data_IF_962576187257
#
_entry.id   IF_962576187257
#
_cell.length_a   1.000
_cell.length_b   1.000
_cell.length_c   1.000
_cell.angle_alpha   90.00
_cell.angle_beta   90.00
_cell.angle_gamma   90.00
#
_symmetry.space_group_name_H-M   'P 1'
#
loop_
_entity.id
_entity.type
_entity.pdbx_description
1 polymer ?
#
# COMPACT_ATOMS: atom_id res chain seq x y z
N UNK A 1 -80.35 -29.64 -13.90
CA UNK A 1 -79.31 -29.48 -13.95
C UNK A 1 -78.51 -28.83 -12.41
N UNK A 2 -78.85 -28.18 -11.67
CA UNK A 2 -78.52 -27.53 -10.70
C UNK A 2 -78.01 -28.31 -9.78
N UNK A 3 -78.44 -29.20 -9.34
CA UNK A 3 -77.97 -30.42 -8.07
C UNK A 3 -76.46 -30.99 -8.48
N UNK A 4 -76.17 -31.67 -9.73
CA UNK A 4 -74.85 -32.00 -10.60
C UNK A 4 -73.89 -30.73 -10.39
N UNK A 5 -74.25 -29.41 -10.81
CA UNK A 5 -73.06 -28.60 -10.57
C UNK A 5 -73.08 -27.98 -9.78
N UNK A 6 -73.55 -28.26 -8.52
CA UNK A 6 -73.44 -27.23 -7.27
C UNK A 6 -72.42 -28.58 -6.43
N UNK A 7 -72.67 -30.14 -6.69
CA UNK A 7 -71.57 -31.73 -5.99
C UNK A 7 -70.36 -31.05 -6.73
N UNK A 8 -70.31 -30.89 -8.22
CA UNK A 8 -69.14 -30.48 -8.55
C UNK A 8 -68.28 -29.40 -7.98
N UNK A 9 -68.80 -28.14 -7.67
CA UNK A 9 -67.64 -27.29 -7.34
C UNK A 9 -67.70 -27.66 -6.05
N UNK A 10 -68.49 -28.24 -5.42
CA UNK A 10 -68.16 -28.64 -3.78
C UNK A 10 -66.92 -29.39 -3.79
N UNK A 11 -67.14 -30.42 -4.26
CA UNK A 11 -66.03 -31.36 -4.61
C UNK A 11 -64.82 -30.66 -5.11
N UNK A 12 -64.89 -29.84 -6.29
CA UNK A 12 -63.46 -29.12 -6.64
C UNK A 12 -62.93 -28.22 -5.59
N UNK A 13 -64.09 -27.62 -5.01
CA UNK A 13 -63.34 -26.39 -3.77
C UNK A 13 -62.59 -27.02 -2.91
N UNK A 14 -63.12 -28.38 -2.55
CA UNK A 14 -62.44 -28.89 -1.81
C UNK A 14 -60.94 -29.61 -1.69
N UNK A 15 -60.99 -29.97 -2.94
CA UNK A 15 -59.82 -30.81 -4.04
C UNK A 15 -58.76 -29.57 -4.02
N UNK A 16 -59.31 -28.48 -4.43
CA UNK A 16 -58.59 -26.78 -4.69
C UNK A 16 -57.65 -26.36 -3.10
N UNK A 17 -58.42 -26.66 -2.42
CA UNK A 17 -58.25 -26.13 -0.47
C UNK A 17 -57.35 -27.07 -0.39
N UNK A 18 -57.58 -28.26 -0.66
CA UNK A 18 -56.75 -29.26 -0.11
C UNK A 18 -55.33 -28.83 -0.95
N UNK A 19 -54.99 -28.60 -2.42
CA UNK A 19 -53.89 -28.46 -2.67
C UNK A 19 -52.66 -27.07 -2.54
N UNK A 20 -54.02 -26.11 -1.92
CA UNK A 20 -53.16 -24.65 -1.37
C UNK A 20 -52.80 -25.21 0.20
N UNK A 21 -53.55 -25.64 0.43
CA UNK A 21 -52.81 -26.08 1.69
C UNK A 21 -51.91 -26.87 1.94
N UNK A 22 -51.18 -27.88 0.84
CA UNK A 22 -50.29 -29.03 0.52
C UNK A 22 -49.28 -28.42 0.01
N UNK A 23 -49.50 -27.24 -0.58
CA UNK A 23 -48.36 -26.30 -1.41
C UNK A 23 -48.10 -24.79 0.35
N UNK A 24 -48.52 -24.57 0.60
CA UNK A 24 -48.36 -23.71 2.05
C UNK A 24 -47.95 -24.15 3.18
N UNK A 25 -48.21 -25.47 3.37
CA UNK A 25 -47.24 -26.49 4.18
C UNK A 25 -45.76 -26.79 3.50
N UNK A 26 -45.96 -26.55 2.42
CA UNK A 26 -44.37 -27.38 1.76
C UNK A 26 -43.71 -25.59 1.88
N UNK A 27 -43.99 -25.00 1.47
CA UNK A 27 -43.27 -23.24 1.52
C UNK A 27 -43.03 -23.60 3.19
N UNK A 28 -44.00 -23.52 4.11
CA UNK A 28 -43.45 -23.71 5.51
C UNK A 28 -41.87 -23.98 6.00
N UNK A 29 -42.25 -25.31 5.04
CA UNK A 29 -41.61 -26.01 5.40
C UNK A 29 -39.70 -26.18 4.76
N UNK A 30 -39.75 -25.36 3.63
CA UNK A 30 -38.58 -24.41 2.60
C UNK A 30 -38.04 -23.19 3.83
N UNK A 31 -39.19 -22.53 4.29
CA UNK A 31 -38.62 -21.80 5.13
C UNK A 31 -37.94 -21.88 6.42
N UNK A 32 -38.70 -22.78 7.22
CA UNK A 32 -38.49 -23.42 8.43
C UNK A 32 -37.15 -24.13 8.64
N UNK A 33 -37.13 -24.33 7.62
CA UNK A 33 -35.58 -25.08 7.53
C UNK A 33 -33.99 -24.23 7.65
N UNK A 34 -34.26 -23.16 6.79
CA UNK A 34 -33.39 -22.08 7.30
C UNK A 34 -32.65 -21.98 8.58
N UNK A 35 -33.75 -21.15 8.83
CA UNK A 35 -33.71 -20.72 10.54
C UNK A 35 -33.24 -21.44 11.60
N UNK A 36 -33.90 -23.11 11.30
CA UNK A 36 -33.86 -23.92 12.14
C UNK A 36 -31.91 -24.17 11.85
N UNK A 37 -31.62 -24.38 10.60
CA UNK A 37 -30.31 -24.53 10.08
C UNK A 37 -28.72 -23.08 10.87
N UNK A 38 -29.65 -21.77 10.75
CA UNK A 38 -28.94 -20.87 11.82
C UNK A 38 -28.62 -21.57 12.90
N UNK A 39 -29.40 -21.70 13.49
CA UNK A 39 -29.39 -21.58 15.29
C UNK A 39 -28.79 -22.63 15.62
N UNK A 40 -28.65 -24.39 14.77
CA UNK A 40 -28.10 -25.39 14.87
C UNK A 40 -26.19 -24.43 14.38
N UNK A 41 -26.10 -23.85 13.50
CA UNK A 41 -25.00 -23.56 13.06
C UNK A 41 -24.16 -22.28 14.39
N UNK A 42 -25.41 -21.47 14.68
CA UNK A 42 -24.62 -20.30 16.04
C UNK A 42 -24.54 -21.62 17.21
N UNK A 43 -25.41 -22.72 17.35
CA UNK A 43 -24.34 -23.36 18.32
C UNK A 43 -23.20 -23.90 18.71
N UNK A 44 -23.00 -24.55 17.39
CA UNK A 44 -21.46 -24.60 16.99
C UNK A 44 -20.81 -23.76 17.20
N UNK A 45 -21.19 -22.34 16.87
CA UNK A 45 -19.74 -21.31 16.61
C UNK A 45 -20.08 -20.67 17.89
N UNK A 46 -20.60 -20.53 18.82
CA UNK A 46 -20.62 -20.24 20.41
C UNK A 46 -19.61 -21.68 21.15
N UNK A 47 -19.83 -23.07 20.82
CA UNK A 47 -18.97 -24.02 21.77
C UNK A 47 -17.70 -23.76 20.92
N UNK A 48 -17.36 -23.38 19.45
CA UNK A 48 -16.13 -22.98 18.92
C UNK A 48 -15.18 -21.91 19.56
N UNK A 49 -15.79 -20.96 19.43
CA UNK A 49 -15.31 -19.59 20.11
C UNK A 49 -14.98 -20.09 21.55
N UNK A 50 -15.72 -20.45 22.46
CA UNK A 50 -15.49 -21.16 24.04
C UNK A 50 -14.13 -22.22 23.84
N UNK A 51 -14.28 -23.07 22.71
CA UNK A 51 -12.91 -23.97 23.06
C UNK A 51 -11.74 -23.04 22.16
N UNK A 52 -11.78 -22.12 21.28
CA UNK A 52 -10.50 -21.45 20.83
C UNK A 52 -10.08 -20.31 22.48
N UNK A 53 -10.67 -19.89 23.22
CA UNK A 53 -10.89 -19.11 24.74
C UNK A 53 -9.51 -20.20 25.33
N UNK A 54 -10.36 -21.42 25.71
CA UNK A 54 -10.13 -22.43 26.61
C UNK A 54 -8.69 -23.26 25.99
N UNK A 55 -8.18 -22.67 24.59
CA UNK A 55 -7.08 -23.00 23.74
C UNK A 55 -7.47 -24.92 23.15
N UNK A 56 -8.44 -25.20 23.31
CA UNK A 56 -8.69 -26.52 22.68
C UNK A 56 -9.35 -26.80 21.19
N UNK A 57 -7.96 -26.32 20.76
CA UNK A 57 -7.90 -26.46 19.11
C UNK A 57 -9.12 -26.97 18.50
N UNK A 58 -8.29 -28.42 18.70
CA UNK A 58 -9.23 -29.56 18.37
C UNK A 58 -10.51 -29.34 18.46
N UNK A 59 -11.27 -29.22 19.42
CA UNK A 59 -12.55 -29.49 19.30
C UNK A 59 -13.11 -28.02 18.94
N UNK A 60 -12.13 -27.27 18.81
CA UNK A 60 -12.85 -26.04 18.31
C UNK A 60 -13.03 -26.07 16.71
N UNK A 61 -12.40 -26.79 16.14
CA UNK A 61 -12.16 -27.29 14.88
C UNK A 61 -13.28 -28.27 14.17
N UNK A 62 -13.18 -28.89 15.54
CA UNK A 62 -14.87 -29.90 14.81
C UNK A 62 -15.76 -29.14 14.86
N UNK A 63 -16.26 -28.00 15.78
CA UNK A 63 -17.03 -27.18 15.87
C UNK A 63 -17.48 -26.42 14.69
N UNK A 64 -16.43 -26.34 14.39
CA UNK A 64 -16.43 -24.95 13.18
C UNK A 64 -17.25 -25.99 12.18
N UNK A 65 -16.27 -26.99 11.61
CA UNK A 65 -16.75 -27.87 10.60
C UNK A 65 -17.91 -28.23 10.67
N UNK A 66 -19.09 -28.48 11.59
CA UNK A 66 -20.24 -28.37 11.67
C UNK A 66 -20.87 -27.49 11.39
N UNK A 67 -20.66 -25.78 11.85
CA UNK A 67 -20.95 -24.86 11.84
C UNK A 67 -21.12 -25.09 10.36
N UNK A 68 -19.75 -25.06 9.10
CA UNK A 68 -20.11 -25.10 7.89
C UNK A 68 -20.74 -25.71 7.19
N UNK A 69 -20.67 -26.88 7.59
CA UNK A 69 -21.30 -28.26 7.17
C UNK A 69 -23.19 -27.66 7.54
N UNK A 70 -23.75 -26.83 8.14
CA UNK A 70 -24.55 -25.99 8.24
C UNK A 70 -25.11 -25.11 7.44
N UNK A 71 -24.09 -24.11 7.20
CA UNK A 71 -23.85 -22.46 6.71
C UNK A 71 -23.55 -22.73 5.97
N UNK A 72 -22.66 -23.37 4.54
CA UNK A 72 -21.58 -23.46 3.45
C UNK A 72 -21.36 -21.86 3.04
N UNK A 73 -22.10 -21.56 3.56
CA UNK A 73 -21.71 -19.95 2.67
C UNK A 73 -21.40 -18.56 3.68
N UNK A 74 -21.29 -19.28 5.28
CA UNK A 74 -21.50 -18.05 6.26
C UNK A 74 -19.80 -18.12 5.91
N UNK A 75 -19.44 -16.84 5.96
CA UNK A 75 -17.18 -16.65 5.77
C UNK A 75 -17.34 -16.87 6.82
N UNK A 76 -17.41 -15.99 7.85
CA UNK A 76 -17.04 -16.28 9.81
C UNK A 76 -16.39 -17.76 9.93
N UNK A 77 -17.48 -18.60 9.41
CA UNK A 77 -16.93 -19.84 10.18
C UNK A 77 -15.75 -20.12 9.27
N UNK A 78 -15.85 -19.69 8.40
CA UNK A 78 -14.55 -20.13 7.50
C UNK A 78 -13.01 -19.33 8.34
N UNK A 79 -13.75 -17.96 8.51
CA UNK A 79 -12.89 -17.33 9.16
C UNK A 79 -11.92 -17.57 10.12
N UNK A 80 -13.07 -18.05 11.27
CA UNK A 80 -12.59 -18.49 12.56
C UNK A 80 -12.30 -20.06 12.57
N UNK A 81 -12.05 -20.89 11.57
CA UNK A 81 -11.66 -22.08 10.81
C UNK A 81 -10.01 -21.99 10.88
N UNK A 82 -10.02 -20.70 9.82
CA UNK A 82 -8.54 -20.23 9.34
C UNK A 82 -7.72 -20.07 10.48
N UNK A 83 -8.44 -19.43 11.70
CA UNK A 83 -7.90 -19.12 12.71
C UNK A 83 -7.21 -20.12 13.99
N UNK A 84 -8.25 -20.98 13.79
CA UNK A 84 -8.31 -22.10 14.82
C UNK A 84 -7.07 -22.78 14.25
N UNK A 85 -7.21 -23.03 12.75
CA UNK A 85 -6.20 -23.88 12.14
C UNK A 85 -4.69 -22.95 12.64
N UNK A 86 -4.34 -21.90 12.74
CA UNK A 86 -3.00 -20.93 12.59
C UNK A 86 -3.05 -21.73 14.69
N UNK A 87 -3.59 -21.11 15.32
CA UNK A 87 -3.46 -21.49 16.62
C UNK A 87 -2.89 -22.68 17.58
N UNK A 88 -3.62 -24.25 16.65
CA UNK A 88 -3.40 -25.09 16.40
C UNK A 88 -2.00 -25.39 15.80
N UNK A 89 -1.21 -24.24 14.91
CA UNK A 89 0.40 -24.69 14.10
C UNK A 89 -0.35 -25.49 12.99
N UNK A 90 -1.25 -25.66 12.80
CA UNK A 90 -1.90 -26.54 10.93
C UNK A 90 -1.95 -25.19 9.96
N UNK A 91 -0.54 -24.78 9.90
CA UNK A 91 -0.79 -23.99 8.63
C UNK A 91 -0.89 -23.72 7.38
N UNK A 92 -1.10 -25.00 7.32
CA UNK A 92 -1.19 -25.20 5.73
C UNK A 92 -2.89 -26.02 5.52
N UNK A 93 -3.15 -26.43 7.17
CA UNK A 93 -4.95 -26.30 6.34
C UNK A 93 -5.19 -25.10 6.79
N UNK A 94 -4.54 -23.46 7.30
CA UNK A 94 -5.17 -22.35 7.41
C UNK A 94 -5.01 -22.41 6.03
N UNK A 95 -3.90 -21.94 5.68
CA UNK A 95 -3.78 -21.84 3.92
C UNK A 95 -4.92 -22.24 2.67
N UNK A 96 -5.49 -23.25 3.47
CA UNK A 96 -5.81 -24.00 2.22
C UNK A 96 -7.92 -23.38 2.70
N UNK A 97 -8.15 -23.14 3.59
CA UNK A 97 -9.25 -22.48 4.30
C UNK A 97 -9.38 -21.19 3.78
N UNK A 98 -8.17 -20.20 3.95
CA UNK A 98 -7.94 -18.99 3.46
C UNK A 98 -8.37 -18.83 1.88
N UNK A 99 -7.70 -19.79 0.90
CA UNK A 99 -7.74 -19.65 -0.33
C UNK A 99 -9.30 -19.71 -0.98
N UNK A 100 -10.31 -20.86 0.39
CA UNK A 100 -11.94 -21.40 -0.26
C UNK A 100 -12.43 -19.81 -0.04
N UNK A 101 -12.00 -18.67 1.09
CA UNK A 101 -12.43 -17.35 1.43
C UNK A 101 -12.63 -16.33 0.15
N UNK A 102 -11.47 -16.36 -0.06
CA UNK A 102 -11.14 -15.66 -2.15
C UNK A 102 -12.19 -16.26 -2.94
N UNK A 103 -13.33 -17.35 -2.86
CA UNK A 103 -13.84 -17.78 -3.99
C UNK A 103 -15.18 -17.00 -3.57
N UNK A 104 -15.50 -16.18 -2.24
CA UNK A 104 -16.47 -15.25 -2.48
C UNK A 104 -16.93 -14.75 -2.66
N UNK A 105 -18.11 -14.06 -3.21
CA UNK A 105 -18.14 -12.67 -4.54
C UNK A 105 -18.20 -11.74 -3.43
N UNK A 106 -19.23 -11.52 -2.62
CA UNK A 106 -19.42 -10.54 -1.29
C UNK A 106 -18.90 -10.44 -0.01
N UNK A 107 -17.44 -10.16 -0.19
CA UNK A 107 -16.54 -10.06 1.57
C UNK A 107 -17.64 -8.64 2.19
N UNK A 108 -17.43 -8.51 3.42
CA UNK A 108 -18.04 -7.45 4.07
C UNK A 108 -16.44 -6.75 4.25
N UNK A 109 -16.47 -5.63 4.45
CA UNK A 109 -14.85 -5.27 5.15
C UNK A 109 -14.57 -5.42 6.39
N UNK A 110 -15.18 -5.93 7.26
CA UNK A 110 -14.94 -6.52 8.54
C UNK A 110 -14.42 -8.13 8.19
N UNK A 111 -15.10 -8.76 6.78
CA UNK A 111 -14.87 -9.99 6.77
C UNK A 111 -13.36 -9.93 5.86
N UNK A 112 -12.84 -8.70 5.27
CA UNK A 112 -11.78 -8.46 4.12
C UNK A 112 -10.48 -8.07 5.54
N UNK A 113 -10.62 -7.38 6.19
CA UNK A 113 -10.21 -6.83 7.12
C UNK A 113 -9.66 -8.51 8.44
N UNK A 114 -10.49 -9.09 8.60
CA UNK A 114 -10.19 -10.34 9.31
C UNK A 114 -9.20 -11.09 8.35
N UNK A 115 -9.38 -11.45 7.00
CA UNK A 115 -9.30 -11.90 5.96
C UNK A 115 -7.85 -11.79 5.82
N UNK A 116 -7.22 -10.48 5.75
CA UNK A 116 -5.81 -10.31 5.02
C UNK A 116 -4.96 -10.31 6.63
N UNK A 117 -5.38 -9.92 7.65
CA UNK A 117 -4.84 -10.40 9.64
C UNK A 117 -4.46 -12.19 9.09
N UNK A 118 -5.04 -12.62 8.66
CA UNK A 118 -5.06 -14.29 9.21
C UNK A 118 -4.08 -14.83 7.66
N UNK A 119 -4.34 -14.07 5.90
CA UNK A 119 -3.69 -14.54 5.81
C UNK A 119 -1.82 -13.57 5.22
N UNK A 120 -1.88 -12.44 6.34
CA UNK A 120 -0.68 -12.06 6.40
C UNK A 120 0.83 -12.99 5.90
N UNK A 121 0.82 -13.80 7.09
CA UNK A 121 2.00 -14.24 6.94
C UNK A 121 2.31 -15.25 5.78
N UNK A 122 1.35 -15.81 4.78
CA UNK A 122 1.45 -16.46 3.57
C UNK A 122 1.65 -15.12 2.80
N UNK A 123 1.39 -13.95 2.90
CA UNK A 123 1.76 -12.97 1.50
C UNK A 123 3.37 -12.44 2.00
N UNK A 124 3.57 -12.64 2.82
CA UNK A 124 4.50 -11.83 3.08
C UNK A 124 5.94 -13.03 3.28
N UNK A 125 5.64 -14.18 2.96
CA UNK A 125 6.94 -15.22 2.84
C UNK A 125 6.22 -15.21 1.06
N UNK A 126 5.58 -15.16 0.40
CA UNK A 126 4.96 -15.22 -0.93
C UNK A 126 5.46 -13.84 -1.55
N UNK A 127 5.71 -12.90 -0.53
CA UNK A 127 6.60 -11.62 -1.33
C UNK A 127 8.22 -11.97 -1.10
N UNK A 128 8.31 -12.51 -0.13
CA UNK A 128 9.97 -11.88 -0.01
C UNK A 128 10.62 -13.47 -0.78
N UNK A 129 9.59 -14.44 -1.02
CA UNK A 129 10.55 -15.87 -1.99
C UNK A 129 10.42 -15.21 -3.10
N UNK A 130 9.52 -14.48 -3.25
CA UNK A 130 9.45 -13.78 -5.16
C UNK A 130 10.50 -13.27 -5.20
N UNK A 131 10.80 -11.84 -4.31
CA UNK A 131 12.28 -11.16 -4.27
C UNK A 131 13.28 -11.77 -4.01
N UNK A 132 13.49 -13.08 -3.71
CA UNK A 132 14.47 -13.66 -3.16
C UNK A 132 14.95 -14.31 -4.62
N UNK A 133 14.04 -15.26 -4.97
CA UNK A 133 14.40 -15.82 -6.78
C UNK A 133 14.53 -15.22 -7.72
N UNK A 134 13.56 -13.81 -7.83
CA UNK A 134 13.76 -12.86 -9.03
C UNK A 134 14.19 -11.64 -9.13
N UNK A 135 14.35 -11.07 -7.38
CA UNK A 135 15.00 -9.64 -7.78
C UNK A 135 13.89 -8.84 -7.49
N UNK A 136 12.82 -9.08 -7.70
CA UNK A 136 11.41 -8.67 -7.91
C UNK A 136 10.65 -8.16 -6.50
N UNK A 137 10.62 -7.11 -6.07
CA UNK A 137 9.44 -7.15 -4.88
C UNK A 137 8.43 -5.81 -5.16
N UNK A 138 8.73 -4.76 -5.90
CA UNK A 138 8.10 -3.58 -6.00
C UNK A 138 8.84 -2.75 -5.64
N UNK A 139 8.95 -1.33 -6.36
CA UNK A 139 9.68 -0.05 -6.41
C UNK A 139 11.32 -0.28 -6.62
N UNK A 140 12.28 0.67 -5.76
CA UNK A 140 13.22 1.06 -6.23
C UNK A 140 14.53 0.04 -6.25
N UNK A 141 14.07 -1.08 -5.51
CA UNK A 141 15.38 -1.92 -5.44
C UNK A 141 15.46 -3.37 -6.80
N UNK A 142 14.12 -3.08 -7.03
CA UNK A 142 14.47 -4.49 -8.45
C UNK A 142 15.07 -4.34 -9.41
N UNK A 143 15.72 -6.03 -9.82
CA UNK A 143 16.95 -6.04 -10.41
C UNK A 143 16.38 -7.54 -11.19
N UNK A 144 17.11 -7.96 -11.84
CA UNK A 144 16.64 -9.53 -12.73
C UNK A 144 17.81 -10.42 -12.03
N UNK A 145 17.23 -11.55 -11.30
CA UNK A 145 17.76 -12.44 -11.09
C UNK A 145 17.87 -13.00 -9.17
N UNK A 146 18.36 -13.91 -9.02
CA UNK A 146 18.00 -14.67 -7.72
C UNK A 146 18.89 -14.42 -6.99
N UNK A 147 18.54 -13.35 -5.34
CA UNK A 147 19.54 -12.84 -4.49
C UNK A 147 20.88 -13.51 -3.95
N UNK A 148 20.85 -14.74 -4.14
CA UNK A 148 22.02 -15.35 -3.92
C UNK A 148 23.42 -15.28 -5.33
N UNK A 149 22.87 -14.82 -6.22
CA UNK A 149 23.61 -14.27 -7.22
C UNK A 149 24.46 -13.16 -7.13
N UNK A 150 23.93 -11.94 -6.73
CA UNK A 150 24.08 -10.62 -6.16
C UNK A 150 25.75 -10.90 -5.03
N UNK A 151 26.78 -10.70 -5.99
CA UNK A 151 28.10 -11.37 -4.71
C UNK A 151 28.23 -9.59 -4.59
N UNK A 152 27.74 -8.53 -4.90
CA UNK A 152 28.17 -7.41 -4.83
C UNK A 152 27.41 -6.90 -3.50
N UNK A 153 26.24 -7.40 -3.34
CA UNK A 153 25.69 -6.62 -1.95
C UNK A 153 25.18 -8.55 -1.22
N UNK A 154 25.04 -8.03 0.36
CA UNK A 154 24.14 -8.75 0.86
C UNK A 154 22.82 -8.41 1.60
N UNK A 155 21.87 -9.23 1.12
CA UNK A 155 20.47 -8.99 1.29
C UNK A 155 20.08 -9.35 2.68
N UNK A 156 19.49 -8.53 3.74
CA UNK A 156 19.89 -8.73 5.24
C UNK A 156 18.30 -8.30 5.14
N UNK A 157 17.03 -8.57 6.06
CA UNK A 157 15.87 -8.31 6.92
C UNK A 157 15.03 -8.25 7.85
N UNK A 158 13.97 -7.90 8.15
CA UNK A 158 13.39 -7.72 9.18
C UNK A 158 12.07 -7.57 8.98
N UNK A 159 11.41 -7.94 9.82
CA UNK A 159 10.10 -7.87 9.93
C UNK A 159 8.95 -7.14 10.83
N UNK A 160 9.04 -5.79 11.06
CA UNK A 160 8.64 -4.91 12.12
C UNK A 160 7.57 -3.55 12.04
N UNK A 161 7.18 -3.50 12.93
CA UNK A 161 5.83 -2.13 13.00
C UNK A 161 6.48 -1.27 13.41
N UNK A 162 6.81 -0.82 11.99
CA UNK A 162 7.97 0.94 12.55
C UNK A 162 6.05 2.22 11.73
N UNK A 163 5.25 1.51 11.37
CA UNK A 163 4.67 2.93 11.49
C UNK A 163 3.31 2.84 12.35
N UNK A 164 3.93 2.11 13.14
CA UNK A 164 2.61 2.08 14.60
C UNK A 164 1.62 1.67 14.34
N UNK A 165 0.95 1.29 13.47
CA UNK A 165 -0.89 0.92 13.00
C UNK A 165 -1.08 -1.11 13.55
N UNK A 166 -0.08 -1.55 14.38
CA UNK A 166 -0.02 -2.62 14.87
C UNK A 166 0.11 -3.69 13.46
N UNK A 167 0.26 -3.49 12.28
CA UNK A 167 0.98 -4.56 11.38
C UNK A 167 2.21 -3.98 11.03
N UNK A 168 3.22 -5.23 10.91
CA UNK A 168 4.49 -5.51 10.74
C UNK A 168 4.90 -5.15 9.56
N UNK A 169 6.30 -4.05 9.00
CA UNK A 169 6.44 -3.63 7.52
C UNK A 169 7.50 -4.81 7.35
N UNK A 170 7.41 -4.81 6.03
CA UNK A 170 9.09 -6.04 5.74
C UNK A 170 9.98 -4.46 5.40
N UNK A 171 11.06 -5.27 6.30
CA UNK A 171 12.59 -3.97 5.82
C UNK A 171 13.42 -4.90 5.07
N UNK A 172 14.04 -4.11 4.36
CA UNK A 172 14.92 -5.03 2.91
C UNK A 172 16.39 -4.05 3.30
N UNK A 173 17.46 -4.48 4.04
CA UNK A 173 18.79 -3.71 4.04
C UNK A 173 19.46 -4.43 2.72
N UNK A 174 20.06 -4.05 1.79
CA UNK A 174 20.76 -4.28 0.96
C UNK A 174 22.10 -3.39 1.01
N UNK A 175 22.74 -4.21 1.93
CA UNK A 175 24.36 -4.05 2.84
C UNK A 175 25.04 -4.52 1.44
N UNK A 176 26.31 -3.39 0.98
CA UNK A 176 27.15 -3.48 0.37
C UNK A 176 28.56 -4.63 1.06
N UNK A 177 28.88 -5.34 -0.06
CA UNK A 177 29.81 -6.29 0.15
C UNK A 177 31.30 -5.38 0.69
N UNK A 178 31.38 -4.19 -0.20
CA UNK A 178 32.27 -3.69 -0.07
C UNK A 178 32.38 -2.76 1.10
N UNK A 179 33.41 -2.55 1.41
CA UNK A 179 33.72 -1.55 2.50
C UNK A 179 33.94 -0.01 1.85
N UNK A 180 33.17 0.87 2.45
CA UNK A 180 33.14 2.54 2.25
C UNK A 180 34.38 2.67 2.54
N UNK A 181 34.85 3.14 1.51
CA UNK A 181 36.01 4.41 1.37
C UNK A 181 36.53 5.58 2.62
N UNK A 182 35.22 6.16 2.19
CA UNK A 182 35.55 7.14 3.49
C UNK A 182 33.94 7.41 3.96
N UNK A 183 33.97 8.62 4.62
CA UNK A 183 32.50 8.27 5.84
C UNK A 183 31.25 9.13 4.82
N UNK A 184 30.95 9.19 3.37
CA UNK A 184 30.11 9.28 2.68
C UNK A 184 29.41 8.93 2.12
N UNK A 185 30.99 7.34 1.67
CA UNK A 185 30.86 5.89 1.05
C UNK A 185 29.35 5.28 1.65
N UNK A 186 28.84 4.76 0.41
CA UNK A 186 27.57 3.73 0.65
C UNK A 186 27.95 2.24 1.49
N UNK A 187 27.01 2.75 2.28
CA UNK A 187 27.16 1.28 3.35
C UNK A 187 26.40 0.48 3.03
N UNK A 188 24.95 0.93 2.35
CA UNK A 188 23.87 0.31 1.91
C UNK A 188 22.53 0.86 1.96
N UNK A 189 21.62 0.43 1.64
CA UNK A 189 20.32 1.53 1.38
C UNK A 189 19.29 0.23 2.24
N UNK A 190 18.13 1.04 2.64
CA UNK A 190 17.25 0.04 3.72
C UNK A 190 16.23 0.47 2.89
N UNK A 191 15.15 -0.20 2.53
CA UNK A 191 13.99 -0.01 1.89
C UNK A 191 13.12 -0.55 2.74
N UNK A 192 11.89 0.23 2.95
CA UNK A 192 10.91 0.26 3.61
C UNK A 192 9.18 -0.64 2.54
N UNK A 193 8.70 -1.85 3.06
CA UNK A 193 7.69 -2.16 2.96
C UNK A 193 6.03 -2.27 3.21
N UNK A 194 5.47 -1.79 2.74
CA UNK A 194 3.89 -1.67 3.89
C UNK A 194 3.43 -3.39 2.91
N UNK A 195 2.17 -3.81 3.27
CA UNK A 195 1.97 -4.87 2.70
C UNK A 195 0.45 -4.76 2.33
N UNK A 196 0.35 -4.06 0.85
CA UNK A 196 -1.40 -3.52 0.34
C UNK A 196 -2.34 -4.63 -0.45
N UNK A 197 -3.00 -4.83 -0.55
CA UNK A 197 -3.98 -5.76 -1.17
C UNK A 197 -2.89 -6.97 -1.85
N UNK A 198 -2.27 -7.50 -0.87
CA UNK A 198 -1.28 -8.89 -1.11
C UNK A 198 0.10 -8.39 -2.17
N UNK A 199 0.50 -7.16 -2.28
CA UNK A 199 1.32 -6.68 -2.81
C UNK A 199 2.66 -5.68 -1.80
N UNK A 200 3.98 -5.87 -1.91
CA UNK A 200 4.72 -4.68 -0.78
C UNK A 200 4.49 -3.54 -1.98
N UNK A 201 4.29 -2.23 -1.47
CA UNK A 201 4.41 -1.04 -1.55
C UNK A 201 5.60 -0.03 -0.77
N UNK A 202 6.66 0.20 -1.19
CA UNK A 202 7.82 0.87 -1.16
C UNK A 202 7.39 2.32 -0.37
N UNK A 203 7.40 2.26 1.37
CA UNK A 203 6.66 3.61 1.85
C UNK A 203 8.29 4.80 2.47
N UNK A 204 9.42 3.90 2.19
CA UNK A 204 10.49 4.60 2.33
C UNK A 204 11.57 4.18 1.67
N UNK A 205 12.61 4.73 1.06
CA UNK A 205 14.29 4.17 0.55
C UNK A 205 14.90 5.12 1.34
N UNK A 206 16.07 4.19 1.83
CA UNK A 206 16.94 5.14 2.74
C UNK A 206 18.70 4.87 2.32
N UNK A 207 19.54 5.54 1.78
CA UNK A 207 20.65 5.82 1.74
C UNK A 207 21.30 5.36 2.99
N UNK A 208 22.37 4.87 3.03
CA UNK A 208 23.01 4.74 4.57
C UNK A 208 24.40 5.26 4.34
N UNK A 209 24.97 5.70 4.40
CA UNK A 209 26.63 6.26 4.72
C UNK A 209 27.05 4.95 5.80
N UNK A 210 28.61 5.20 5.24
CA UNK A 210 29.35 4.40 6.54
C UNK A 210 29.21 4.79 8.05
N UNK A 211 28.95 5.63 8.18
CA UNK A 211 28.96 6.11 9.74
C UNK A 211 27.31 6.12 10.38
N UNK A 212 26.56 6.11 9.58
CA UNK A 212 24.83 6.15 9.82
C UNK A 212 24.32 5.23 9.65
N UNK A 213 23.51 5.47 10.62
CA UNK A 213 22.54 4.39 10.45
C UNK A 213 20.63 5.17 11.32
N UNK A 214 19.74 4.97 11.12
CA UNK A 214 18.20 4.46 10.91
C UNK A 214 17.81 4.69 12.42
N UNK A 215 17.30 5.29 12.99
CA UNK A 215 16.39 4.68 14.57
C UNK A 215 15.21 4.99 14.67
N UNK A 216 14.03 4.06 14.50
CA UNK A 216 12.80 4.37 14.35
C UNK A 216 12.23 4.18 15.63
N UNK A 217 10.80 5.06 15.83
CA UNK A 217 10.69 5.27 16.99
C UNK A 217 8.76 4.83 17.18
N UNK A 218 8.19 4.38 18.83
CA UNK A 218 6.98 4.27 18.64
C UNK A 218 5.87 5.14 17.72
N UNK A 219 6.08 6.15 17.83
CA UNK A 219 5.52 7.53 17.66
C UNK A 219 5.53 7.55 16.01
N UNK A 220 6.34 6.55 15.20
CA UNK A 220 6.41 6.07 13.67
C UNK A 220 6.95 7.43 13.27
N UNK A 221 8.03 7.64 13.66
CA UNK A 221 9.18 8.54 13.34
C UNK A 221 10.27 8.16 12.91
N UNK A 222 11.40 8.45 12.35
CA UNK A 222 12.97 7.66 12.20
C UNK A 222 13.66 9.40 12.09
N UNK A 223 15.06 9.12 12.81
CA UNK A 223 15.89 10.02 11.98
C UNK A 223 16.93 9.04 11.76
N UNK A 224 17.64 10.13 10.94
CA UNK A 224 19.46 9.60 10.33
C UNK A 224 20.54 10.12 11.31
N UNK A 225 21.08 9.10 11.42
CA UNK A 225 22.10 9.78 12.87
C UNK A 225 23.48 8.77 12.41
N UNK A 226 24.57 10.34 12.75
CA UNK A 226 26.13 9.49 12.70
C UNK A 226 26.63 8.96 14.24
N UNK A 227 26.31 8.03 14.34
CA UNK A 227 26.72 7.51 15.77
C UNK A 227 25.40 7.13 16.79
N UNK A 228 26.13 6.72 17.90
CA UNK A 228 24.83 6.54 18.91
C UNK A 228 24.26 7.44 19.08
N UNK A 229 22.51 7.36 19.44
CA UNK A 229 21.92 7.96 20.14
C UNK A 229 22.06 8.72 21.47
N UNK A 230 22.72 8.44 22.05
CA UNK A 230 22.97 8.80 23.14
C UNK A 230 24.44 10.12 23.04
N UNK A 231 25.00 9.88 21.93
CA UNK A 231 26.19 10.79 21.94
C UNK A 231 26.13 11.40 20.49
N UNK A 232 24.90 11.88 20.04
CA UNK A 232 25.02 12.53 18.26
C UNK A 232 25.81 13.87 18.94
N UNK A 233 26.94 13.94 17.90
CA UNK A 233 27.76 15.13 17.03
C UNK A 233 27.37 14.99 16.17
N UNK A 234 26.50 16.03 15.68
CA UNK A 234 25.67 16.79 14.65
C UNK A 234 24.27 17.01 14.15
N UNK A 235 24.33 17.38 12.89
CA UNK A 235 22.94 17.27 12.08
C UNK A 235 22.62 15.62 11.56
N UNK A 236 21.13 15.83 12.23
CA UNK A 236 20.32 14.75 11.92
C UNK A 236 19.03 15.30 11.14
N UNK A 237 18.92 13.98 10.26
CA UNK A 237 17.45 14.15 9.28
C UNK A 237 16.05 13.50 10.48
N UNK A 238 15.18 14.26 10.53
CA UNK A 238 13.91 13.67 11.10
C UNK A 238 12.42 13.61 10.38
N UNK A 239 11.59 12.51 10.23
CA UNK A 239 10.89 12.08 9.33
C UNK A 239 9.90 11.40 10.04
N UNK A 240 8.78 11.90 9.42
CA UNK A 240 7.58 11.46 10.31
C UNK A 240 6.85 10.66 9.23
N UNK A 241 5.80 9.42 9.69
CA UNK A 241 5.72 8.39 8.83
C UNK A 241 3.90 9.65 8.42
N UNK A 242 3.56 9.65 7.53
CA UNK A 242 2.26 9.93 6.87
C UNK A 242 0.70 8.89 6.39
N UNK A 243 0.15 8.78 6.80
CA UNK A 243 -0.80 8.10 6.79
C UNK A 243 -1.62 8.14 5.47
N UNK A 244 -2.09 9.04 5.58
CA UNK A 244 -2.88 9.53 4.21
C UNK A 244 -2.65 9.37 2.91
N UNK A 245 -0.67 8.97 2.84
CA UNK A 245 0.10 8.87 1.37
C UNK A 245 0.57 7.30 1.54
N UNK A 246 0.70 7.05 2.64
CA UNK A 246 1.55 5.87 3.22
C UNK A 246 3.36 6.13 2.32
N UNK A 247 3.53 7.48 3.41
CA UNK A 247 4.97 7.98 2.75
C UNK A 247 6.04 8.21 3.98
N UNK A 248 7.27 7.54 4.46
CA UNK A 248 7.73 8.48 5.34
C UNK A 248 8.75 10.05 4.87
N UNK A 249 8.47 11.28 5.46
CA UNK A 249 8.17 12.66 4.91
C UNK A 249 9.31 13.13 5.56
N UNK A 250 10.40 13.59 5.47
CA UNK A 250 10.90 14.31 6.04
C UNK A 250 10.21 15.79 6.66
N UNK A 251 10.21 16.13 8.18
CA UNK A 251 9.89 17.27 9.29
C UNK A 251 10.99 17.93 9.49
N UNK A 252 10.27 19.23 8.98
CA UNK A 252 11.26 20.72 9.19
C UNK A 252 11.43 20.97 10.55
N UNK A 253 10.63 20.21 11.75
CA UNK A 253 10.29 20.91 13.06
C UNK A 253 11.44 19.57 13.80
N UNK A 254 12.32 19.48 14.10
CA UNK A 254 13.02 18.60 14.31
C UNK A 254 13.46 18.75 16.36
N UNK A 255 12.23 17.32 16.66
CA UNK A 255 12.89 17.75 18.17
C UNK A 255 14.03 17.40 18.75
N UNK A 256 14.23 18.24 19.75
CA UNK A 256 15.40 18.57 20.37
C UNK A 256 16.53 17.22 20.50
N UNK A 257 17.45 17.12 20.73
CA UNK A 257 18.33 15.39 20.93
C UNK A 257 17.75 15.06 22.35
N UNK A 258 17.52 16.07 23.28
CA UNK A 258 16.89 15.56 24.65
C UNK A 258 15.20 15.10 24.65
N UNK A 259 14.67 15.36 23.82
CA UNK A 259 13.27 14.61 23.05
C UNK A 259 13.85 12.82 22.74
N UNK A 260 14.49 13.29 21.66
CA UNK A 260 14.41 12.38 20.96
C UNK A 260 15.01 10.73 21.89
N UNK A 261 16.02 11.42 22.37
CA UNK A 261 16.41 10.40 23.85
C UNK A 261 16.18 9.86 24.61
N UNK A 262 14.68 10.50 24.67
CA UNK A 262 13.37 9.97 25.42
C UNK A 262 12.19 8.76 24.78
N UNK A 263 12.61 9.31 23.32
CA UNK A 263 11.71 8.65 22.62
C UNK A 263 12.08 6.86 22.85
N UNK A 264 10.99 5.67 22.82
CA UNK A 264 11.47 4.58 22.52
C UNK A 264 11.49 3.99 21.64
N UNK A 265 12.37 3.52 21.61
CA UNK A 265 13.18 2.70 20.13
C UNK A 265 12.58 1.35 19.73
N UNK A 266 11.96 1.39 18.55
CA UNK A 266 11.37 0.31 17.85
C UNK A 266 12.18 -0.37 16.85
N UNK A 267 13.22 -0.07 16.34
CA UNK A 267 14.09 -0.41 15.03
C UNK A 267 15.29 0.35 14.82
N UNK A 268 16.64 -0.47 15.23
CA UNK A 268 17.82 0.33 15.12
C UNK A 268 18.34 -0.94 13.50
N UNK A 269 18.52 0.31 12.36
CA UNK A 269 19.47 -0.52 11.36
C UNK A 269 20.58 -1.34 11.58
N UNK A 270 21.30 -0.87 12.44
CA UNK A 270 22.39 -1.96 12.82
C UNK A 270 22.10 -2.93 13.19
N UNK A 271 20.83 -3.30 13.70
CA UNK A 271 20.44 -4.16 14.42
C UNK A 271 20.34 -5.49 13.13
N UNK A 272 20.05 -5.02 12.22
CA UNK A 272 19.85 -6.46 11.19
C UNK A 272 20.43 -7.04 10.99
N UNK A 273 20.32 -8.52 11.34
CA UNK A 273 21.54 -9.60 11.05
C UNK A 273 21.19 -10.58 10.16
N UNK A 274 19.81 -10.76 9.68
CA UNK A 274 18.86 -11.59 9.59
C UNK A 274 19.63 -12.09 8.06
N UNK A 275 19.88 -12.83 7.24
CA UNK A 275 20.43 -12.45 5.88
C UNK A 275 19.16 -13.20 5.48
N UNK A 276 18.59 -12.88 4.62
CA UNK A 276 17.60 -13.24 3.06
C UNK A 276 17.49 -14.44 2.02
N UNK A 277 16.93 -15.51 2.66
CA UNK A 277 16.71 -16.42 2.36
C UNK A 277 15.91 -17.41 2.81
N UNK A 278 15.50 -18.69 1.53
CA UNK A 278 14.32 -19.27 1.69
C UNK A 278 14.25 -19.87 3.32
N UNK A 279 15.39 -20.24 4.21
CA UNK A 279 15.30 -20.82 5.31
C UNK A 279 15.02 -19.49 6.67
N UNK A 280 15.45 -18.83 6.13
CA UNK A 280 15.16 -17.64 7.01
C UNK A 280 14.33 -17.19 6.98
N UNK A 281 13.72 -16.68 5.84
CA UNK A 281 12.09 -16.24 5.61
C UNK A 281 11.01 -17.46 6.08
N UNK A 282 11.38 -18.95 6.19
CA UNK A 282 10.29 -19.60 6.83
C UNK A 282 10.37 -19.48 8.38
N UNK A 283 11.93 -19.22 8.64
CA UNK A 283 11.79 -18.75 10.33
C UNK A 283 11.10 -17.81 10.95
N UNK A 284 11.27 -17.15 10.17
CA UNK A 284 10.82 -15.41 10.59
C UNK A 284 9.18 -15.27 10.42
N UNK A 285 8.54 -15.97 9.36
CA UNK A 285 7.28 -16.39 9.16
C UNK A 285 6.46 -16.77 10.36
N UNK A 286 7.68 -18.23 10.49
CA UNK A 286 6.64 -18.77 11.46
C UNK A 286 6.58 -18.01 12.72
N UNK A 287 7.53 -17.17 13.29
CA UNK A 287 7.62 -16.80 14.75
C UNK A 287 6.74 -15.28 14.63
N UNK A 288 6.67 -15.07 13.88
CA UNK A 288 5.34 -13.84 13.78
C UNK A 288 4.26 -14.37 14.51
N UNK A 289 3.79 -13.19 15.22
CA UNK A 289 3.00 -13.16 16.65
C UNK A 289 1.13 -13.72 15.50
N UNK A 290 0.34 -14.12 15.93
CA UNK A 290 -1.05 -14.46 15.32
C UNK A 290 -1.79 -12.79 15.69
N UNK A 291 -1.78 -12.13 15.24
CA UNK A 291 -2.68 -11.02 15.61
C UNK A 291 -4.02 -11.57 15.71
N UNK A 292 -4.78 -11.11 16.45
CA UNK A 292 -6.09 -11.13 16.70
C UNK A 292 -7.05 -10.49 15.85
N UNK A 293 -7.87 -11.37 14.80
CA UNK A 293 -8.68 -10.44 14.20
C UNK A 293 -9.88 -9.32 14.44
N UNK A 294 -9.95 -9.56 15.96
CA UNK A 294 -11.13 -8.96 16.18
C UNK A 294 -10.04 -7.68 17.20
N UNK A 295 -8.90 -7.57 17.28
CA UNK A 295 -8.13 -6.38 17.71
C UNK A 295 -7.88 -5.40 16.81
N UNK A 296 -8.21 -5.77 15.66
CA UNK A 296 -7.71 -4.52 14.11
C UNK A 296 -9.00 -3.49 14.06
N UNK A 297 -8.26 -2.42 14.45
CA UNK A 297 -9.37 -1.23 13.60
C UNK A 297 -8.75 -1.28 12.52
N UNK A 298 -10.42 -0.98 12.09
CA UNK A 298 -11.04 -0.90 10.69
C UNK A 298 -11.75 0.94 10.72
N UNK A 299 -10.16 2.02 10.25
CA UNK A 299 -11.23 3.12 10.38
C UNK A 299 -12.23 3.43 9.57
N UNK A 300 -13.39 4.10 10.16
CA UNK A 300 -14.67 4.57 9.94
C UNK A 300 -14.39 5.82 8.44
N UNK A 301 -13.34 5.79 8.26
CA UNK A 301 -12.98 7.51 7.42
C UNK A 301 -13.12 7.52 6.22
N UNK A 302 -13.96 7.12 6.01
CA UNK A 302 -14.15 7.69 4.16
C UNK A 302 -15.13 9.11 4.79
N UNK A 303 -13.48 9.72 4.97
CA UNK A 303 -14.75 11.37 4.99
C UNK A 303 -14.54 11.57 3.31
N UNK A 304 -15.84 11.87 3.59
CA UNK A 304 -16.79 12.89 2.15
C UNK A 304 -16.12 13.90 1.84
N UNK A 305 -15.07 14.39 0.84
CA UNK A 305 -14.35 15.16 0.69
C UNK A 305 -15.35 16.57 0.26
N UNK A 306 -15.22 17.60 0.55
CA UNK A 306 -15.70 19.26 0.25
C UNK A 306 -15.00 19.46 -0.89
N UNK A 307 -15.00 18.81 -1.91
CA UNK A 307 -14.57 18.70 -3.48
C UNK A 307 -14.51 20.70 -3.58
N UNK A 308 -15.66 21.18 -2.95
CA UNK A 308 -15.30 22.63 -3.77
C UNK A 308 -14.39 23.55 -2.70
N UNK A 309 -13.29 22.65 -2.22
CA UNK A 309 -12.18 23.42 -1.28
C UNK A 309 -10.71 23.16 -2.18
N UNK A 310 -11.12 22.19 -2.90
CA UNK A 310 -9.58 21.70 -3.56
C UNK A 310 -9.08 22.71 -4.30
N UNK A 311 -9.81 23.31 -5.07
CA UNK A 311 -8.40 24.64 -6.04
C UNK A 311 -8.17 25.67 -4.32
N UNK A 312 -8.35 25.80 -3.61
CA UNK A 312 -7.89 26.70 -2.38
C UNK A 312 -6.95 26.27 -1.70
N UNK A 313 -6.95 24.60 -1.24
CA UNK A 313 -5.75 24.15 -0.94
C UNK A 313 -4.02 24.40 -2.11
N UNK A 314 -4.68 24.15 -3.42
CA UNK A 314 -3.72 24.31 -4.50
C UNK A 314 -3.17 25.78 -4.41
N UNK A 315 -3.87 26.63 -4.05
CA UNK A 315 -4.01 28.52 -4.16
C UNK A 315 -2.72 28.18 -3.23
N UNK A 316 -2.91 27.78 -2.05
CA UNK A 316 -2.30 28.25 -0.79
C UNK A 316 -0.82 27.60 -1.11
N UNK A 317 -0.98 26.47 -1.84
CA UNK A 317 0.84 25.65 -2.60
C UNK A 317 1.28 26.64 -3.79
N UNK A 318 0.83 27.19 -4.35
CA UNK A 318 0.73 27.86 -5.75
C UNK A 318 1.64 29.54 -5.00
N UNK A 319 1.02 29.86 -4.02
CA UNK A 319 1.45 31.50 -3.59
C UNK A 319 2.53 30.70 -2.76
N UNK A 320 2.54 29.76 -1.99
CA UNK A 320 4.33 29.39 -0.98
C UNK A 320 5.16 29.23 -2.36
N UNK A 321 4.96 28.74 -3.69
CA UNK A 321 5.86 28.54 -5.06
C UNK A 321 6.31 29.73 -5.29
N UNK A 322 5.22 30.89 -5.61
CA UNK A 322 5.55 32.45 -5.61
C UNK A 322 6.25 33.19 -5.30
N UNK A 323 6.33 33.44 -3.72
CA UNK A 323 7.13 33.78 -2.73
C UNK A 323 8.65 32.70 -2.65
N UNK A 324 8.65 32.01 -2.82
CA UNK A 324 9.96 31.20 -2.98
C UNK A 324 10.89 31.93 -3.37
N UNK A 325 12.20 32.53 -2.44
CA UNK A 325 13.17 33.20 -3.05
C UNK A 325 14.42 32.00 -3.66
N UNK A 326 14.14 30.73 -3.97
CA UNK A 326 15.30 29.91 -4.52
C UNK A 326 16.28 29.49 -3.78
N UNK A 327 15.79 30.04 -1.93
CA UNK A 327 16.85 29.75 -0.95
C UNK A 327 16.18 29.21 0.02
N UNK A 328 15.67 27.97 0.62
CA UNK A 328 15.48 27.63 1.71
C UNK A 328 17.43 26.83 2.29
N UNK A 329 16.88 28.26 3.45
CA UNK A 329 18.11 28.24 4.26
C UNK A 329 17.92 26.91 5.66
N UNK A 330 16.14 26.42 5.46
CA UNK A 330 15.73 25.43 6.42
C UNK A 330 15.78 24.43 6.10
N UNK A 331 14.78 24.02 4.93
CA UNK A 331 14.89 22.97 3.98
C UNK A 331 15.62 22.24 2.92
N UNK A 332 15.97 21.10 3.55
CA UNK A 332 17.63 20.77 2.86
C UNK A 332 16.51 19.51 2.23
N UNK A 333 15.39 20.04 1.00
CA UNK A 333 15.23 19.21 0.07
C UNK A 333 16.40 19.47 -0.88
N UNK A 334 17.10 18.23 -1.76
CA UNK A 334 17.89 18.35 -2.53
C UNK A 334 17.20 18.85 -4.32
N UNK A 335 15.70 19.08 -4.05
CA UNK A 335 15.34 19.91 -5.08
C UNK A 335 15.55 21.72 -5.09
N UNK A 336 16.49 22.04 -5.56
CA UNK A 336 17.24 23.75 -5.88
C UNK A 336 16.42 24.22 -6.96
N UNK A 337 14.88 24.09 -6.92
CA UNK A 337 14.24 24.84 -7.53
C UNK A 337 12.90 25.54 -7.07
N UNK A 338 12.55 26.98 -8.56
CA UNK A 338 10.78 27.43 -7.43
C UNK A 338 10.39 26.38 -8.98
N UNK A 339 8.89 26.13 -8.30
CA UNK A 339 8.14 25.91 -9.65
C UNK A 339 7.43 27.70 -9.81
N UNK A 340 7.84 27.33 -11.57
CA UNK A 340 7.36 28.48 -12.08
C UNK A 340 6.33 28.65 -13.46
N UNK A 341 5.80 27.18 -13.36
CA UNK A 341 4.85 26.48 -14.20
C UNK A 341 4.14 25.84 -13.57
N UNK A 342 2.37 25.63 -13.89
CA UNK A 342 1.28 24.86 -13.31
C UNK A 342 0.52 24.45 -14.35
N UNK A 343 -0.21 23.29 -14.36
CA UNK A 343 -1.49 23.15 -14.99
C UNK A 343 -2.13 22.52 -13.89
N UNK A 344 -3.92 22.17 -14.38
CA UNK A 344 -4.65 21.64 -13.33
C UNK A 344 -4.95 20.49 -14.75
N UNK A 345 -4.86 19.09 -14.06
CA UNK A 345 -5.37 18.01 -14.54
C UNK A 345 -5.68 17.17 -13.89
N UNK A 346 -6.96 15.84 -14.08
CA UNK A 346 -6.90 14.92 -13.32
C UNK A 346 -5.93 13.97 -13.95
N UNK A 347 -5.10 13.46 -12.98
CA UNK A 347 -3.89 12.47 -13.52
C UNK A 347 -3.76 11.07 -12.36
N UNK A 348 -4.76 11.23 -11.80
CA UNK A 348 -4.89 9.84 -10.53
C UNK A 348 -6.42 9.08 -11.43
N UNK A 349 -7.32 9.89 -12.06
CA UNK A 349 -8.30 9.20 -12.31
C UNK A 349 -9.70 8.94 -11.57
N UNK A 350 -9.36 10.07 -10.28
CA UNK A 350 -10.55 10.08 -9.41
C UNK A 350 -11.78 11.37 -10.04
N UNK A 351 -11.90 12.14 -11.11
CA UNK A 351 -12.80 12.88 -11.64
C UNK A 351 -12.09 14.71 -10.53
N UNK A 352 -11.34 14.40 -10.08
CA UNK A 352 -10.51 15.58 -9.79
C UNK A 352 -9.20 16.25 -10.61
N UNK A 353 -9.37 17.26 -10.40
CA UNK A 353 -8.03 17.84 -11.27
C UNK A 353 -7.24 17.84 -9.68
N UNK A 354 -5.71 17.34 -10.64
CA UNK A 354 -4.37 17.33 -9.53
C UNK A 354 -3.47 18.87 -9.67
N UNK A 355 -2.81 19.13 -9.29
CA UNK A 355 -1.95 20.30 -9.25
C UNK A 355 -0.30 19.92 -10.00
N UNK A 356 -0.35 20.13 -11.51
CA UNK A 356 1.37 19.58 -11.66
C UNK A 356 2.14 21.14 -12.14
N UNK A 357 3.17 20.58 -11.07
CA UNK A 357 3.79 22.06 -11.14
C UNK A 357 5.52 21.41 -12.06
N UNK A 358 5.86 22.57 -12.48
CA UNK A 358 6.68 22.58 -13.51
C UNK A 358 7.49 22.94 -12.31
N UNK A 359 9.37 22.92 -12.30
CA UNK A 359 10.31 23.44 -11.15
C UNK A 359 11.86 23.73 -12.49
N UNK A 360 11.82 25.06 -12.18
CA UNK A 360 13.26 25.56 -12.43
C UNK A 360 14.70 24.88 -11.51
N UNK A 361 15.22 23.75 -12.06
CA UNK A 361 16.45 23.38 -11.76
C UNK A 361 17.32 23.98 -11.93
N UNK A 362 17.81 25.01 -11.01
CA UNK A 362 18.76 26.22 -11.90
C UNK A 362 20.69 25.74 -12.13
N UNK A 363 20.47 24.48 -11.34
CA UNK A 363 21.86 23.81 -11.58
C UNK A 363 22.31 23.16 -12.52
N UNK A 364 21.38 23.01 -13.66
CA UNK A 364 21.15 21.25 -14.52
C UNK A 364 20.35 21.59 -15.73
N UNK A 365 20.29 22.86 -16.29
CA UNK A 365 19.61 23.11 -17.57
C UNK A 365 18.05 22.31 -17.81
N UNK A 366 17.47 21.42 -16.85
CA UNK A 366 16.57 21.01 -17.13
C UNK A 366 15.35 20.90 -15.68
N UNK A 367 14.14 20.63 -16.29
CA UNK A 367 13.30 21.33 -14.95
C UNK A 367 12.67 20.02 -14.39
N UNK A 368 12.31 20.08 -13.79
CA UNK A 368 11.53 18.85 -12.44
C UNK A 368 10.11 18.93 -12.55
N UNK A 369 9.44 18.02 -12.32
CA UNK A 369 8.14 18.05 -12.48
C UNK A 369 7.51 17.27 -11.13
N UNK A 370 6.36 17.92 -10.42
CA UNK A 370 5.89 17.49 -9.05
C UNK A 370 4.33 17.34 -8.91
N UNK A 371 3.42 16.38 -8.94
CA UNK A 371 2.29 16.36 -8.76
C UNK A 371 1.50 16.49 -7.88
N UNK A 372 1.05 17.00 -7.00
CA UNK A 372 0.13 17.79 -5.89
C UNK A 372 -1.59 16.98 -5.75
N UNK A 373 -1.94 16.26 -5.41
CA UNK A 373 -3.29 16.04 -4.78
C UNK A 373 -3.89 16.25 -3.40
N UNK A 374 -5.07 16.28 -3.58
CA UNK A 374 -5.54 16.81 -2.11
C UNK A 374 -6.18 14.88 -1.32
N UNK A 375 -5.72 14.83 -0.81
CA UNK A 375 -5.86 13.65 0.35
C UNK A 375 -6.53 13.70 1.82
N UNK A 376 -7.80 13.53 2.09
CA UNK A 376 -8.44 13.90 3.36
C UNK A 376 -8.23 15.25 3.85
N UNK A 377 -8.52 16.03 3.06
CA UNK A 377 -8.71 17.24 3.02
C UNK A 377 -7.12 18.31 3.36
N UNK A 378 -6.23 17.69 2.60
CA UNK A 378 -4.73 18.42 2.85
C UNK A 378 -3.86 18.19 1.25
N UNK A 379 -3.32 18.81 1.05
CA UNK A 379 -2.52 18.76 -0.19
C UNK A 379 -1.39 18.07 0.20
N UNK A 380 -1.15 17.05 -0.59
CA UNK A 380 0.28 16.05 -0.75
C UNK A 380 0.91 16.22 -1.92
N UNK A 381 1.90 16.51 -2.11
CA UNK A 381 3.34 15.52 -3.11
C UNK A 381 2.87 14.41 -2.85
N UNK A 382 1.98 13.91 -4.42
CA UNK A 382 2.24 12.38 -4.40
C UNK A 382 3.09 11.83 -5.34
N UNK A 383 3.62 12.85 -6.66
CA UNK A 383 4.92 12.39 -7.02
C UNK A 383 5.52 13.53 -6.78
N UNK A 384 7.02 13.36 -6.21
CA UNK A 384 8.04 14.30 -6.43
C UNK A 384 9.48 13.84 -6.88
N UNK A 385 9.48 14.42 -7.76
CA UNK A 385 11.17 13.38 -8.72
C UNK A 385 11.83 15.09 -8.36
N UNK A 386 12.61 14.84 -7.21
CA UNK A 386 13.58 15.95 -7.38
C UNK A 386 15.10 15.79 -8.32
N UNK A 387 15.10 14.96 -9.16
CA UNK A 387 16.01 14.78 -9.97
C UNK A 387 15.75 15.68 -10.98
N UNK A 388 16.60 15.90 -12.04
CA UNK A 388 16.27 16.82 -13.38
C UNK A 388 15.75 16.17 -13.89
N UNK A 389 14.92 16.21 -14.83
CA UNK A 389 14.29 15.30 -15.93
C UNK A 389 14.17 16.10 -17.07
N UNK A 390 14.08 15.62 -18.53
CA UNK A 390 13.58 16.13 -19.62
C UNK A 390 11.91 16.43 -19.83
N UNK A 391 11.00 15.44 -19.86
CA UNK A 391 9.91 15.84 -19.95
C UNK A 391 8.95 14.74 -18.89
N UNK A 392 7.71 15.13 -18.61
CA UNK A 392 6.90 14.28 -17.78
C UNK A 392 5.41 14.20 -19.10
N UNK A 393 5.30 12.74 -19.01
CA UNK A 393 3.90 12.32 -19.83
C UNK A 393 3.32 11.32 -19.07
N UNK A 394 2.08 11.81 -19.09
CA UNK A 394 1.03 11.28 -18.35
C UNK A 394 0.38 10.89 -19.34
N UNK A 395 -0.13 9.35 -18.95
CA UNK A 395 -0.93 8.65 -19.74
C UNK A 395 -2.31 8.73 -19.85
N UNK A 396 -3.44 8.16 -20.65
CA UNK A 396 -4.76 8.24 -20.26
C UNK A 396 -4.81 6.81 -19.28
N UNK A 397 -4.41 6.30 -19.10
CA UNK A 397 -4.44 4.84 -17.94
C UNK A 397 -3.94 5.59 -16.43
N UNK A 398 -3.28 6.67 -16.43
CA UNK A 398 -2.71 7.48 -15.47
C UNK A 398 -1.62 6.73 -14.88
N UNK A 399 -1.25 5.97 -15.41
CA UNK A 399 0.32 5.86 -15.52
C UNK A 399 1.51 7.23 -15.94
N UNK A 400 2.64 6.72 -15.60
CA UNK A 400 3.81 8.34 -15.44
C UNK A 400 5.12 8.09 -16.17
N UNK A 401 5.28 8.53 -17.17
CA UNK A 401 6.76 8.21 -17.51
C UNK A 401 7.56 9.28 -17.50
N UNK A 402 8.42 9.28 -16.54
CA UNK A 402 9.42 10.77 -16.10
C UNK A 402 11.12 10.16 -17.13
N UNK A 403 11.23 10.98 -18.14
CA UNK A 403 12.57 10.76 -19.07
C UNK A 403 13.80 11.80 -18.42
N UNK A 404 14.93 11.14 -18.56
CA UNK A 404 16.25 11.07 -17.95
C UNK A 404 17.29 11.79 -18.90
N UNK A 405 16.95 12.65 -19.82
CA UNK A 405 17.91 13.03 -20.74
C UNK A 405 16.82 13.11 -22.64
N UNK A 406 17.64 14.09 -22.77
CA UNK A 406 16.75 14.71 -24.46
C UNK A 406 16.03 16.35 -23.98
N UNK A 407 15.77 17.17 -24.92
CA UNK A 407 15.19 18.22 -25.00
C UNK A 407 13.23 18.54 -24.83
N UNK A 408 13.02 17.09 -25.48
CA UNK A 408 11.67 17.00 -25.58
C UNK A 408 10.83 15.29 -25.57
N UNK A 409 9.80 14.82 -25.15
CA UNK A 409 9.23 13.67 -26.00
C UNK A 409 9.33 13.52 -27.13
N UNK A 410 9.45 14.38 -27.97
CA UNK A 410 9.43 14.05 -29.39
C UNK A 410 11.04 13.41 -30.13
N UNK A 411 11.88 13.94 -28.91
CA UNK A 411 13.38 14.00 -29.41
C UNK A 411 13.90 12.30 -28.87
N UNK A 412 12.73 12.07 -27.56
CA UNK A 412 12.92 10.81 -27.01
C UNK A 412 12.14 9.38 -27.91
N UNK A 413 11.38 9.83 -28.47
CA UNK A 413 10.73 9.22 -29.47
C UNK A 413 11.35 8.87 -31.09
N UNK A 414 12.15 10.06 -30.96
CA UNK A 414 12.92 9.82 -32.41
C UNK A 414 14.76 9.66 -31.81
N UNK A 415 14.96 9.44 -30.98
CA UNK A 415 16.62 8.87 -30.62
C UNK A 415 17.05 8.35 -29.51
N UNK A 416 18.23 8.15 -29.71
CA UNK A 416 19.28 7.18 -28.72
C UNK A 416 18.88 6.94 -27.12
N UNK A 417 19.25 5.65 -26.78
CA UNK A 417 18.55 5.33 -25.63
C UNK A 417 19.20 6.65 -24.11
N UNK A 418 17.83 7.07 -23.55
CA UNK A 418 17.69 7.79 -22.58
C UNK A 418 16.88 7.17 -21.29
N UNK A 419 17.58 7.40 -19.88
CA UNK A 419 17.22 6.96 -19.05
C UNK A 419 15.33 7.19 -18.56
N UNK A 420 14.96 6.35 -17.74
CA UNK A 420 13.64 6.69 -17.54
C UNK A 420 13.04 6.36 -16.34
N UNK A 421 12.11 6.60 -16.06
CA UNK A 421 10.98 6.49 -14.58
C UNK A 421 9.56 6.24 -15.23
N UNK A 422 9.10 4.45 -14.55
CA UNK A 422 8.26 4.42 -15.16
C UNK A 422 6.98 4.20 -13.76
N UNK A 423 6.04 5.38 -13.53
CA UNK A 423 5.61 4.96 -12.33
C UNK A 423 3.80 4.57 -12.44
N UNK A 424 3.17 3.87 -11.51
CA UNK A 424 1.89 3.99 -11.31
C UNK A 424 0.75 4.56 -10.63
N UNK A 425 -0.21 5.04 -10.49
CA UNK A 425 -0.80 5.31 -9.75
C UNK A 425 -1.33 4.39 -8.80
N UNK A 426 -0.91 4.16 -7.44
CA UNK A 426 -1.57 3.44 -6.53
C UNK A 426 -2.84 4.07 -5.78
N UNK A 427 -4.14 3.81 -6.09
CA UNK A 427 -5.31 4.74 -5.02
C UNK A 427 -5.40 4.38 -4.06
N UNK A 428 -4.76 3.07 -3.15
CA UNK A 428 -4.86 2.68 -1.99
C UNK A 428 -3.78 3.29 -0.92
N UNK A 429 -3.06 4.40 -1.63
CA UNK A 429 -1.97 4.74 -0.83
C UNK A 429 -1.91 6.61 -1.54
N UNK A 430 -3.21 6.97 -2.59
CA UNK A 430 -3.28 7.95 -2.57
C UNK A 430 -1.65 8.14 -3.23
N UNK A 431 -0.52 7.53 -3.74
CA UNK A 431 0.78 7.95 -4.53
C UNK A 431 0.87 7.37 -5.77
N UNK A 432 1.65 7.95 -6.38
CA UNK A 432 2.59 7.46 -7.65
C UNK A 432 3.39 6.55 -7.00
N UNK A 433 3.65 5.23 -7.03
CA UNK A 433 4.97 4.23 -7.08
C UNK A 433 5.77 3.95 -8.63
N UNK A 434 7.07 4.00 -7.94
CA UNK A 434 8.05 3.54 -9.17
C UNK A 434 7.28 1.85 -9.43
N UNK A 435 7.13 1.96 -11.04
CA UNK A 435 6.97 0.67 -11.34
C UNK A 435 8.51 0.08 -12.62
N UNK A 436 9.03 1.09 -12.88
CA UNK A 436 10.32 0.56 -13.57
C UNK A 436 11.37 1.52 -13.19
N UNK A 437 12.47 1.91 -13.14
CA UNK A 437 13.89 2.25 -13.22
C UNK A 437 14.57 1.83 -14.18
N UNK A 438 14.93 2.43 -15.29
CA UNK A 438 15.98 1.80 -16.89
C UNK A 438 17.09 2.86 -16.93
N UNK A 439 18.32 2.66 -16.49
CA UNK A 439 19.37 3.48 -16.73
C UNK A 439 19.77 3.71 -18.12
N UNK A 440 19.98 2.48 -18.44
CA UNK A 440 20.43 1.95 -20.28
C UNK A 440 19.60 0.80 -21.25
N UNK A 441 18.99 1.83 -21.65
CA UNK A 441 17.79 1.52 -22.45
C UNK A 441 18.12 0.71 -24.00
N UNK A 442 18.95 0.49 -24.16
CA UNK A 442 19.91 -0.92 -24.43
C UNK A 442 18.79 -2.04 -25.28
N UNK A 443 17.68 -1.55 -26.15
CA UNK A 443 16.57 -2.38 -26.72
C UNK A 443 15.40 -2.34 -25.95
N UNK A 444 14.99 -1.56 -25.27
CA UNK A 444 13.75 -2.24 -24.06
C UNK A 444 12.72 -2.30 -24.65
N UNK A 445 12.07 -3.69 -24.85
CA UNK A 445 10.40 -4.17 -25.47
C UNK A 445 9.60 -3.77 -24.29
N UNK A 446 9.78 -3.37 -23.14
CA UNK A 446 8.79 -2.45 -22.07
C UNK A 446 8.92 -0.87 -22.33
N UNK A 447 9.61 0.33 -22.47
CA UNK A 447 9.10 1.35 -22.92
C UNK A 447 8.90 1.53 -24.37
N UNK A 448 9.09 0.60 -24.91
CA UNK A 448 8.64 0.02 -26.32
C UNK A 448 6.61 0.13 -26.27
N UNK A 449 6.50 -0.40 -25.55
CA UNK A 449 4.98 -0.49 -24.94
C UNK A 449 4.41 0.33 -24.61
N UNK A 450 5.35 1.12 -23.21
CA UNK A 450 4.47 1.98 -22.73
C UNK A 450 4.70 3.37 -23.70
N UNK A 451 5.09 3.50 -24.47
CA UNK A 451 5.63 4.64 -25.34
C UNK A 451 4.48 4.97 -26.33
N UNK A 452 3.70 3.29 -26.82
CA UNK A 452 2.05 3.20 -27.44
C UNK A 452 1.08 3.66 -26.99
N UNK A 453 0.97 4.02 -25.99
CA UNK A 453 -0.26 4.55 -24.78
C UNK A 453 -0.57 5.92 -24.96
N UNK A 454 -1.92 6.39 -25.05
CA UNK A 454 -2.20 7.88 -25.64
C UNK A 454 -1.67 8.79 -24.62
N UNK A 455 -0.89 9.76 -24.36
CA UNK A 455 -0.78 10.84 -23.59
C UNK A 455 -1.85 11.74 -23.16
N UNK A 456 -2.12 11.92 -22.26
CA UNK A 456 -3.17 12.57 -21.47
C UNK A 456 -2.49 13.72 -21.22
N UNK A 457 -1.59 13.75 -20.92
CA UNK A 457 -0.40 15.23 -20.69
C UNK A 457 0.74 15.28 -20.79
N UNK A 458 1.42 16.14 -21.36
CA UNK A 458 2.96 16.60 -21.51
C UNK A 458 3.32 17.50 -20.49
N UNK A 459 4.99 17.88 -20.47
CA UNK A 459 5.56 18.72 -19.96
C UNK A 459 4.93 20.05 -20.22
N UNK A 460 4.91 20.05 -21.80
CA UNK A 460 4.80 21.28 -22.75
C UNK A 460 3.66 21.79 -22.32
N UNK A 461 2.32 20.87 -22.19
CA UNK A 461 1.37 21.22 -21.23
C UNK A 461 1.16 22.02 -19.62
N UNK A 462 2.14 21.80 -19.23
CA UNK A 462 2.02 22.26 -17.96
C UNK A 462 3.06 23.55 -18.43
N UNK A 463 2.35 24.94 -18.60
CA UNK A 463 2.71 26.04 -19.36
C UNK A 463 1.93 27.41 -18.64
N UNK A 464 1.38 27.25 -17.54
CA UNK A 464 0.32 28.12 -17.19
C UNK A 464 1.27 28.72 -15.94
N UNK A 465 2.11 30.35 -16.12
CA UNK A 465 2.95 30.85 -15.13
C UNK A 465 2.55 31.07 -13.96
N UNK A 466 3.18 30.82 -12.62
CA UNK A 466 2.68 30.96 -11.56
C UNK A 466 2.61 32.45 -11.44
N UNK A 467 1.51 33.58 -11.12
CA UNK A 467 1.64 34.71 -10.97
C UNK A 467 0.12 35.17 -10.30
N UNK A 468 0.14 35.85 -9.67
CA UNK A 468 -1.23 36.25 -8.46
C UNK A 468 -2.62 36.33 -9.40
N UNK A 469 -2.45 36.72 -10.48
CA UNK A 469 -3.36 36.57 -11.70
C UNK A 469 -3.76 35.64 -11.88
N UNK A 470 -2.83 34.82 -12.38
CA UNK A 470 -2.95 33.19 -12.80
C UNK A 470 -3.92 31.89 -11.77
N UNK A 471 -2.87 32.55 -10.25
CA UNK A 471 -3.51 32.01 -9.50
C UNK A 471 -5.22 32.24 -8.67
N UNK A 472 -5.23 33.56 -8.95
CA UNK A 472 -6.59 33.76 -9.08
C UNK A 472 -7.79 33.62 -9.91
N UNK A 473 -6.99 33.31 -11.41
CA UNK A 473 -8.14 32.63 -12.33
C UNK A 473 -8.38 31.93 -12.30
N UNK A 474 -7.78 30.62 -11.67
CA UNK A 474 -7.72 29.33 -11.47
C UNK A 474 -9.10 29.08 -10.49
N UNK A 475 -9.16 29.63 -9.87
CA UNK A 475 -10.40 29.52 -9.11
C UNK A 475 -11.65 30.03 -9.05
N UNK A 476 -12.08 30.78 -10.45
CA UNK A 476 -12.85 30.85 -11.13
C UNK A 476 -13.35 29.49 -12.32
#
# INVERSE_FOLDING_TARGET
MDNLYKIYYEVYGVYMKKRICIFLAFAVLLSGCSSISKIRASHHIKAAEKYLLEEDYEQAIIALNKAIELEPKNVDNYLLLAEAYQRDGQLNKSKSVLKKIKRFDDLTDEEIAKYNTLNMKFVYKDILTNFYNTGKIGGSIDFDGTISEDYENTYLFKIVDVTGDGIEEIIIYRKSNEEPVDAQGKKGDLFIYKVIEDKAVEIDNIFISKDKREIFFTDSSHVNISGDLSSIQGYYFYYTYNDDISEYQYNEEDPSLSELQQKKVVFDSDSIDKVLNIENIDTEIENMEIVDPDDMYVSDDTKDIDINNVKKLYKDVLYREYNFDGYDYEAKSYVVGSAYQFALKDVTGDGVDDLILRIDNAHNYQDSFAIYSVVNGKTYSILDKGAPCSDIIIFEDNSTLITNGGHNYIDYITSVPYSYDYYLYNSSISRFILEKEDYNNINDEYLNNIIKKSPKLTGDDVNIEITPENIENMLK
#
